data_IF_267056047147
#
_entry.id   IF_267056047147
#
_cell.length_a   1.000
_cell.length_b   1.000
_cell.length_c   1.000
_cell.angle_alpha   90.00
_cell.angle_beta   90.00
_cell.angle_gamma   90.00
#
_symmetry.space_group_name_H-M   'P 1'
#
loop_
_entity.id
_entity.type
_entity.pdbx_description
1 polymer ?
#
# COMPACT_ATOMS: atom_id res chain seq x y z
N UNK A 1 -0.64 -8.53 6.33
CA UNK A 1 -0.91 -6.63 5.64
C UNK A 1 -1.87 -6.18 6.21
N UNK A 2 -1.15 -5.05 7.06
CA UNK A 2 -2.06 -3.70 7.51
C UNK A 2 -2.90 -3.50 6.97
N UNK A 3 -4.28 -3.05 7.15
CA UNK A 3 -5.12 -2.14 6.56
C UNK A 3 -4.61 -1.16 5.93
N UNK A 4 -3.99 -0.29 6.41
CA UNK A 4 -3.62 1.07 5.97
C UNK A 4 -2.87 1.02 4.91
N UNK A 5 -2.04 -0.06 4.40
CA UNK A 5 -1.54 -0.08 3.19
C UNK A 5 -2.20 -0.14 1.77
N UNK A 6 -3.00 -0.67 1.96
CA UNK A 6 -3.85 -1.04 0.76
C UNK A 6 -5.32 0.39 0.86
N UNK A 7 -5.56 0.65 1.77
CA UNK A 7 -6.12 2.32 1.97
C UNK A 7 -5.11 3.64 1.03
N UNK A 8 -4.47 3.34 1.55
CA UNK A 8 -3.10 4.59 0.92
C UNK A 8 -2.93 4.33 -0.67
N UNK A 9 -2.92 3.47 -1.48
CA UNK A 9 -3.03 3.13 -2.75
C UNK A 9 -4.31 3.19 -3.41
N UNK A 10 -5.63 2.91 -2.89
CA UNK A 10 -6.63 3.59 -2.95
C UNK A 10 -6.83 5.02 -2.97
N UNK A 11 -6.46 5.71 -1.86
CA UNK A 11 -6.17 7.25 -2.07
C UNK A 11 -5.44 7.73 -2.88
N UNK A 12 -3.96 7.41 -3.89
CA UNK A 12 -3.30 7.59 -4.53
C UNK A 12 -4.09 7.54 -6.04
N UNK A 13 -5.00 6.96 -6.65
CA UNK A 13 -6.05 6.94 -7.52
C UNK A 13 -7.16 8.05 -7.55
N UNK A 14 -7.21 8.40 -6.56
CA UNK A 14 -8.73 9.41 -6.03
C UNK A 14 -7.94 10.45 -5.51
N UNK A 15 -7.14 11.39 -6.13
CA UNK A 15 -6.16 12.56 -5.83
C UNK A 15 -7.68 14.03 -5.98
N UNK A 16 -8.83 13.88 -6.00
CA UNK A 16 -9.61 14.73 -5.64
C UNK A 16 -11.23 14.02 -4.71
N UNK A 17 -11.30 14.20 -3.38
CA UNK A 17 -12.11 14.30 -2.86
C UNK A 17 -12.09 12.86 -1.73
N UNK A 18 -12.17 13.05 -0.65
CA UNK A 18 -12.24 12.25 0.72
C UNK A 18 -13.13 11.55 0.65
N UNK A 19 -14.19 12.07 0.61
CA UNK A 19 -15.96 11.80 0.86
C UNK A 19 -16.22 10.68 -0.03
N UNK A 20 -15.40 10.10 -1.50
CA UNK A 20 -16.09 9.35 -2.51
C UNK A 20 -14.87 8.13 -2.14
N UNK A 21 -13.89 7.16 -1.52
CA UNK A 21 -13.15 6.60 -1.21
C UNK A 21 -14.02 5.04 -0.45
N UNK A 22 -14.95 5.69 0.32
CA UNK A 22 -15.11 4.66 1.12
C UNK A 22 -16.59 3.97 0.28
N UNK A 23 -17.91 5.04 -0.42
CA UNK A 23 -18.51 5.11 -2.00
C UNK A 23 -17.66 4.46 -3.05
N UNK A 24 -16.65 4.30 -3.83
CA UNK A 24 -15.45 4.05 -4.52
C UNK A 24 -15.44 2.21 -4.08
N UNK A 25 -15.18 2.20 -2.74
CA UNK A 25 -14.89 0.79 -2.51
C UNK A 25 -16.05 0.13 -2.52
N UNK A 26 -16.87 0.55 -1.89
CA UNK A 26 -18.30 -0.20 -2.63
C UNK A 26 -18.92 -0.49 -3.30
N UNK A 27 -18.65 0.79 -4.31
CA UNK A 27 -18.87 0.86 -5.71
C UNK A 27 -17.91 0.07 -6.56
N UNK A 28 -16.94 -0.45 -6.13
CA UNK A 28 -16.06 -1.42 -7.16
C UNK A 28 -16.32 -2.71 -6.66
N UNK A 29 -16.35 -2.82 -5.08
CA UNK A 29 -17.00 -4.05 -4.62
C UNK A 29 -18.31 -4.56 -5.13
N UNK A 30 -19.25 -3.60 -5.42
CA UNK A 30 -20.65 -3.24 -6.04
C UNK A 30 -20.95 -3.62 -7.17
N UNK A 31 -19.73 -3.28 -8.51
CA UNK A 31 -19.22 -3.45 -9.54
C UNK A 31 -18.61 -4.67 -10.30
N UNK A 32 -18.91 -6.05 -9.59
CA UNK A 32 -18.70 -7.20 -10.23
C UNK A 32 -17.32 -7.36 -10.67
N UNK A 33 -16.59 -6.76 -10.24
CA UNK A 33 -15.14 -7.08 -10.15
C UNK A 33 -14.47 -7.48 -9.23
N UNK A 34 -14.25 -9.22 -8.65
CA UNK A 34 -13.42 -9.83 -7.55
C UNK A 34 -11.58 -9.26 -7.99
N UNK A 35 -11.06 -8.52 -7.21
CA UNK A 35 -9.82 -7.92 -7.15
C UNK A 35 -9.01 -9.14 -6.55
N UNK A 36 -7.93 -9.42 -7.01
CA UNK A 36 -7.04 -10.54 -6.17
C UNK A 36 -6.03 -9.94 -5.50
N UNK A 37 -4.99 -10.39 -4.51
CA UNK A 37 -4.00 -9.85 -3.69
C UNK A 37 -2.65 -10.70 -3.83
N UNK A 38 -1.90 -10.70 -4.42
CA UNK A 38 -0.35 -11.34 -4.49
C UNK A 38 0.10 -11.17 -3.66
N UNK A 39 1.04 -11.54 -2.42
CA UNK A 39 2.12 -11.49 -1.94
C UNK A 39 3.97 -11.97 -3.12
N UNK A 40 4.61 -10.95 -2.47
CA UNK A 40 5.76 -11.00 -3.41
C UNK A 40 6.28 -11.83 -2.91
N UNK A 41 7.15 -12.68 -3.15
CA UNK A 41 8.51 -13.21 -2.50
C UNK A 41 9.76 -12.44 -3.37
N UNK A 42 10.94 -12.36 -2.76
CA UNK A 42 12.12 -12.32 -3.58
C UNK A 42 12.11 -12.43 -4.54
N UNK A 43 11.73 -13.92 -5.31
CA UNK A 43 12.55 -14.35 -6.36
C UNK A 43 11.24 -13.63 -7.44
N UNK A 44 10.49 -13.81 -6.92
CA UNK A 44 8.75 -13.30 -7.90
C UNK A 44 9.63 -11.74 -8.20
N UNK A 45 10.16 -10.65 -7.05
CA UNK A 45 10.88 -9.72 -7.72
C UNK A 45 12.23 -9.67 -8.52
N UNK A 46 12.98 -10.70 -8.07
CA UNK A 46 14.23 -10.69 -9.24
C UNK A 46 14.27 -11.57 -10.41
N UNK A 47 12.64 -12.23 -10.33
CA UNK A 47 12.86 -12.61 -11.83
C UNK A 47 12.07 -11.83 -12.52
N UNK A 48 11.64 -10.23 -12.26
CA UNK A 48 11.01 -9.35 -12.83
C UNK A 48 11.68 -8.73 -14.18
N UNK A 49 10.74 -8.52 -15.27
CA UNK A 49 12.13 -8.15 -16.63
C UNK A 49 10.91 -6.82 -16.73
N UNK A 50 11.44 -5.88 -17.76
CA UNK A 50 10.64 -4.70 -18.59
C UNK A 50 9.08 -4.91 -19.09
N UNK A 51 9.16 -6.87 -19.41
CA UNK A 51 7.96 -7.14 -20.12
C UNK A 51 7.23 -8.09 -19.02
N UNK A 52 7.62 -7.62 -17.55
CA UNK A 52 6.31 -8.53 -16.50
C UNK A 52 5.67 -7.43 -17.02
N UNK A 53 4.03 -8.44 -16.55
CA UNK A 53 2.62 -8.09 -16.06
C UNK A 53 3.05 -6.61 -15.01
N UNK A 54 2.00 -5.29 -15.91
CA UNK A 54 1.67 -3.92 -14.79
C UNK A 54 1.77 -3.89 -13.67
N UNK A 55 0.97 -4.86 -13.62
CA UNK A 55 0.60 -5.17 -11.63
C UNK A 55 1.69 -5.63 -11.13
N UNK A 56 2.85 -6.03 -11.47
CA UNK A 56 4.00 -6.69 -10.64
C UNK A 56 5.14 -5.57 -10.72
N UNK A 57 4.98 -4.86 -12.17
CA UNK A 57 6.08 -3.67 -12.60
C UNK A 57 5.77 -2.37 -11.41
N UNK A 58 4.51 -2.46 -11.07
CA UNK A 58 4.01 -1.30 -9.92
C UNK A 58 4.30 -1.83 -8.67
N UNK A 59 4.18 -3.08 -8.27
CA UNK A 59 4.88 -3.38 -7.08
C UNK A 59 6.33 -3.44 -6.44
N UNK A 60 6.90 -3.46 -7.66
CA UNK A 60 8.24 -3.15 -7.91
C UNK A 60 8.61 -1.80 -7.12
N UNK A 61 8.16 -0.79 -8.36
CA UNK A 61 8.20 0.22 -7.86
C UNK A 61 7.87 1.12 -7.19
N UNK A 62 6.47 1.16 -6.33
CA UNK A 62 6.31 1.34 -4.89
C UNK A 62 6.85 0.75 -4.27
N UNK A 63 7.82 -0.74 -4.24
CA UNK A 63 7.90 -1.57 -2.87
C UNK A 63 7.09 -2.00 -2.08
N UNK A 64 6.04 -1.99 -2.45
CA UNK A 64 4.44 -2.95 -1.88
C UNK A 64 5.22 -4.90 -1.94
N UNK A 65 5.05 -5.37 -1.22
CA UNK A 65 5.28 -6.88 -0.55
C UNK A 65 4.13 -7.81 -1.71
N UNK A 66 3.26 -6.91 -2.19
CA UNK A 66 2.22 -7.33 -2.66
C UNK A 66 1.49 -6.77 -4.26
N UNK A 67 1.06 -7.48 -5.42
CA UNK A 67 0.40 -7.44 -6.44
C UNK A 67 -0.60 -7.01 -6.48
N UNK A 68 -1.71 -6.05 -6.86
CA UNK A 68 -3.62 -6.22 -7.35
C UNK A 68 -3.36 -6.52 -8.54
N UNK A 69 -4.34 -7.61 -8.49
CA UNK A 69 -4.78 -7.93 -10.11
C UNK A 69 -6.44 -8.30 -10.52
N UNK A 70 -7.12 -8.30 -11.36
CA UNK A 70 -8.02 -8.84 -11.61
C UNK A 70 -8.53 -10.03 -11.83
N UNK A 71 -9.73 -10.71 -11.96
CA UNK A 71 -10.01 -12.44 -12.21
C UNK A 71 -9.23 -12.78 -13.57
N UNK A 72 -8.46 -12.16 -14.34
CA UNK A 72 -7.80 -12.47 -15.28
C UNK A 72 -6.30 -12.68 -15.19
N UNK A 73 -5.74 -11.77 -13.82
CA UNK A 73 -4.36 -11.68 -13.54
C UNK A 73 -4.01 -10.61 -14.13
N UNK A 74 -4.73 -9.45 -14.80
CA UNK A 74 -4.30 -8.41 -15.80
C UNK A 74 -4.28 -7.24 -14.45
N UNK A 75 -3.36 -6.24 -14.59
CA UNK A 75 -3.82 -5.04 -14.30
C UNK A 75 -4.88 -3.97 -14.36
N UNK A 76 -5.60 -3.77 -13.49
CA UNK A 76 -6.59 -2.61 -13.54
C UNK A 76 -6.05 -1.26 -14.49
N UNK A 77 -5.06 -1.14 -14.71
CA UNK A 77 -4.08 -0.08 -15.05
C UNK A 77 -3.56 -0.76 -16.17
N UNK A 78 -3.56 -0.35 -17.68
CA UNK A 78 -3.52 0.13 -19.19
C UNK A 78 -2.86 0.67 -19.73
N UNK A 79 -2.43 0.52 -20.81
CA UNK A 79 -1.34 2.02 -21.48
C UNK A 79 -2.90 3.03 -21.78
N UNK A 80 -4.35 2.48 -22.05
CA UNK A 80 -5.47 3.60 -22.72
C UNK A 80 -5.79 4.33 -21.41
N UNK A 81 -5.62 3.50 -20.10
CA UNK A 81 -6.32 4.17 -19.26
C UNK A 81 -5.34 4.66 -17.81
N UNK A 82 -4.51 4.92 -18.29
CA UNK A 82 -2.93 5.05 -17.23
C UNK A 82 -2.73 6.64 -17.09
N UNK A 83 -3.05 7.66 -18.34
CA UNK A 83 -3.36 8.85 -17.48
C UNK A 83 -4.48 9.42 -16.99
N UNK A 84 -5.56 8.63 -16.95
CA UNK A 84 -6.89 9.12 -16.36
C UNK A 84 -6.86 8.27 -15.12
N UNK A 85 -6.16 7.32 -14.50
CA UNK A 85 -5.78 6.85 -13.22
C UNK A 85 -4.74 7.35 -12.81
N UNK A 86 -3.63 7.57 -13.05
CA UNK A 86 -2.27 8.17 -12.65
C UNK A 86 -2.21 9.81 -12.93
N UNK A 87 -2.61 10.22 -13.31
CA UNK A 87 -2.56 11.41 -13.93
C UNK A 87 -1.44 11.45 -15.00
N UNK A 88 -1.30 12.67 -15.65
CA UNK A 88 -0.21 12.62 -16.72
C UNK A 88 0.97 13.19 -16.27
N UNK A 89 1.10 13.48 -15.49
CA UNK A 89 2.48 13.28 -14.73
C UNK A 89 3.03 12.42 -13.89
N UNK A 90 2.28 11.45 -14.14
CA UNK A 90 3.06 9.86 -12.79
C UNK A 90 4.30 9.34 -13.83
N UNK A 91 5.16 9.34 -12.80
CA UNK A 91 6.39 9.03 -12.86
C UNK A 91 6.63 7.30 -13.45
N UNK A 92 5.66 6.66 -12.72
CA UNK A 92 5.44 5.26 -12.98
C UNK A 92 4.97 5.05 -14.56
N UNK A 93 3.71 5.57 -14.89
CA UNK A 93 2.89 5.55 -16.61
C UNK A 93 4.40 5.83 -17.28
N UNK A 94 4.91 6.88 -17.15
CA UNK A 94 6.16 7.32 -18.24
C UNK A 94 7.40 6.60 -18.27
N UNK A 95 7.69 6.14 -17.09
CA UNK A 95 8.90 4.76 -17.17
C UNK A 95 8.40 3.50 -17.64
N UNK A 96 7.75 2.87 -16.84
CA UNK A 96 7.10 1.47 -16.97
C UNK A 96 5.61 1.00 -18.07
N UNK A 97 4.94 2.55 -18.72
CA UNK A 97 4.07 2.00 -19.14
C UNK A 97 4.00 2.69 -20.70
N UNK A 98 4.58 3.98 -20.65
CA UNK A 98 4.97 5.14 -22.25
C UNK A 98 6.32 4.80 -22.55
N UNK A 99 7.09 4.27 -21.59
CA UNK A 99 8.55 4.42 -22.07
C UNK A 99 9.09 3.26 -22.01
N UNK A 100 8.64 1.63 -21.68
CA UNK A 100 8.86 0.86 -21.50
C UNK A 100 9.90 0.05 -22.50
N UNK A 101 9.69 0.52 -23.55
CA UNK A 101 10.42 0.20 -24.94
C UNK A 101 12.35 0.60 -24.72
N UNK A 102 12.10 1.33 -23.93
CA UNK A 102 13.06 2.35 -23.58
C UNK A 102 13.85 2.58 -22.06
N UNK A 103 13.21 1.66 -21.39
CA UNK A 103 13.42 1.19 -19.82
C UNK A 103 14.53 0.04 -19.93
N UNK A 104 15.97 0.76 -19.17
CA UNK A 104 17.15 0.06 -19.14
C UNK A 104 17.18 -0.94 -17.85
N UNK A 105 18.21 -2.22 -18.29
CA UNK A 105 18.11 -3.13 -17.37
C UNK A 105 18.62 -2.80 -15.98
N UNK A 106 19.88 -1.55 -16.47
CA UNK A 106 20.14 -1.05 -14.86
C UNK A 106 19.35 -0.09 -13.89
N UNK A 107 18.32 0.22 -15.15
CA UNK A 107 16.95 1.10 -13.84
C UNK A 107 16.31 -0.05 -13.12
N UNK A 108 15.91 -1.13 -13.81
CA UNK A 108 15.02 -2.05 -13.43
C UNK A 108 15.94 -2.66 -12.03
N UNK A 109 17.26 -3.18 -12.23
CA UNK A 109 18.08 -4.01 -11.79
C UNK A 109 18.03 -2.58 -10.09
N UNK A 110 18.38 -1.58 -10.32
CA UNK A 110 18.32 -0.56 -9.26
C UNK A 110 17.37 -0.77 -8.43
N UNK A 111 16.24 -0.43 -9.50
CA UNK A 111 14.42 -0.95 -8.52
C UNK A 111 14.32 -2.34 -7.99
N UNK A 112 14.91 -3.38 -8.33
CA UNK A 112 14.74 -4.54 -7.30
C UNK A 112 15.48 -4.34 -6.49
N UNK A 113 17.10 -3.72 -6.08
CA UNK A 113 18.27 -3.34 -5.43
C UNK A 113 17.08 -2.26 -4.29
N UNK A 114 16.37 -1.43 -4.52
CA UNK A 114 16.17 -0.47 -3.92
C UNK A 114 14.72 -1.38 -2.77
N UNK A 115 13.93 -2.26 -3.88
CA UNK A 115 12.60 -2.87 -3.45
C UNK A 115 13.49 -4.02 -1.84
N UNK A 116 14.36 -4.52 -2.34
CA UNK A 116 15.43 -5.31 -1.24
C UNK A 116 15.65 -4.88 -0.07
N UNK A 117 16.13 -4.02 -0.36
CA UNK A 117 16.88 -2.81 0.90
C UNK A 117 15.44 -2.45 1.60
N UNK A 118 14.21 -1.76 0.71
CA UNK A 118 13.15 -1.38 1.64
C UNK A 118 12.54 -2.09 2.85
N UNK A 119 12.27 -3.39 2.45
CA UNK A 119 11.10 -4.13 3.11
C UNK A 119 11.60 -4.33 4.37
N UNK A 120 13.36 -4.99 4.76
CA UNK A 120 13.30 -4.83 6.39
C UNK A 120 12.89 -3.65 6.76
N UNK A 121 13.65 -2.14 6.54
CA UNK A 121 12.98 -1.11 6.87
C UNK A 121 11.72 -0.51 7.71
N UNK A 122 10.94 -1.15 6.09
CA UNK A 122 9.49 -0.85 6.54
C UNK A 122 8.87 -1.95 7.60
N UNK A 123 9.60 -3.09 7.80
CA UNK A 123 9.47 -4.21 8.84
C UNK A 123 9.33 -3.38 10.11
N UNK A 124 10.76 -3.08 10.41
CA UNK A 124 11.02 -2.31 11.88
C UNK A 124 10.59 -1.56 11.76
N UNK A 125 10.21 -0.22 11.13
CA UNK A 125 9.20 0.64 11.38
C UNK A 125 8.14 0.70 11.96
N UNK A 126 7.61 -0.77 11.08
CA UNK A 126 6.03 -0.99 11.79
C UNK A 126 6.12 -1.63 13.13
N UNK A 127 6.92 -2.58 13.32
CA UNK A 127 7.33 -3.12 14.49
C UNK A 127 7.19 -2.01 15.72
N UNK A 128 8.70 -1.00 15.69
CA UNK A 128 8.89 0.14 16.45
C UNK A 128 7.16 1.13 16.69
N UNK A 129 6.47 1.01 15.44
CA UNK A 129 5.16 2.00 15.90
C UNK A 129 3.75 1.01 16.26
N UNK A 130 4.55 -0.12 16.85
CA UNK A 130 3.20 -1.23 17.53
C UNK A 130 3.88 -1.00 18.09
N UNK A 131 4.89 -1.25 18.63
CA UNK A 131 5.78 -1.21 20.34
C UNK A 131 4.84 0.12 21.00
N UNK A 132 5.02 1.30 20.33
CA UNK A 132 4.63 2.82 20.90
C UNK A 132 3.25 2.78 20.93
N UNK A 133 2.50 1.97 20.75
CA UNK A 133 1.25 2.21 20.39
C UNK A 133 0.85 1.16 21.78
N UNK A 134 1.10 -0.45 21.77
CA UNK A 134 0.65 -1.01 22.85
C UNK A 134 1.70 -0.32 24.60
N UNK A 135 2.59 0.47 24.25
CA UNK A 135 2.86 1.72 25.43
C UNK A 135 1.81 2.76 25.28
N UNK A 136 1.75 3.10 24.71
CA UNK A 136 0.39 4.20 24.69
C UNK A 136 -0.82 3.41 25.07
N UNK A 137 -1.29 2.76 25.15
CA UNK A 137 -2.47 1.69 25.54
C UNK A 137 -2.43 1.55 26.71
N UNK A 138 -1.07 0.98 27.63
CA UNK A 138 -0.73 0.53 28.48
C UNK A 138 -0.61 1.91 29.78
N UNK A 139 -0.55 3.56 29.24
CA UNK A 139 0.00 4.14 30.22
C UNK A 139 -1.76 4.91 30.24
N UNK A 140 -2.75 4.61 29.55
CA UNK A 140 -4.26 5.11 29.30
C UNK A 140 -4.74 4.12 29.55
N UNK A 141 -4.60 2.85 30.29
CA UNK A 141 -5.18 2.07 30.85
C UNK A 141 -4.80 2.53 32.70
N UNK A 142 -3.68 2.57 32.85
CA UNK A 142 -3.18 3.10 34.05
C UNK A 142 -3.66 4.38 34.86
N UNK A 143 -3.81 5.22 33.73
CA UNK A 143 -4.76 6.70 34.16
C UNK A 143 -6.04 6.42 34.57
N UNK A 144 -6.89 5.60 33.51
CA UNK A 144 -8.36 5.48 33.19
C UNK A 144 -8.51 4.57 35.29
N UNK A 145 -7.36 3.71 35.53
CA UNK A 145 -7.49 3.46 37.05
C UNK A 145 -7.01 3.65 37.89
N UNK A 146 -6.39 4.71 37.76
CA UNK A 146 -5.53 6.07 38.77
C UNK A 146 -7.05 7.09 38.98
N UNK A 147 -7.81 7.24 38.13
CA UNK A 147 -9.31 8.10 38.05
C UNK A 147 -10.24 7.58 38.54
N UNK A 148 -10.88 6.12 38.32
CA UNK A 148 -11.83 5.58 39.16
C UNK A 148 -11.52 5.21 40.45
N UNK A 149 -10.02 5.46 40.84
CA UNK A 149 -10.13 5.28 42.73
C UNK A 149 -10.08 6.62 42.88
N UNK A 150 -9.34 7.60 42.29
CA UNK A 150 -10.29 9.04 42.64
C UNK A 150 -11.30 9.41 43.07
N UNK A 151 -12.38 8.81 42.36
CA UNK A 151 -13.87 9.39 41.73
C UNK A 151 -14.80 8.40 43.04
N UNK A 152 -14.06 6.93 43.46
CA UNK A 152 -14.55 6.27 44.63
C UNK A 152 -14.15 7.06 45.98
N UNK A 153 -12.83 7.45 46.05
CA UNK A 153 -12.73 8.16 47.25
C UNK A 153 -13.40 9.05 48.10
N UNK A 154 -13.70 10.14 46.75
CA UNK A 154 -14.41 11.64 46.94
C UNK A 154 -16.05 10.79 47.41
N UNK A 155 -16.44 9.86 46.60
CA UNK A 155 -17.80 9.56 47.01
C UNK A 155 -18.21 9.10 48.38
N UNK A 156 -17.24 8.41 49.10
CA UNK A 156 -17.30 8.00 50.65
C UNK A 156 -17.18 9.06 51.83
N UNK A 157 -16.96 10.18 51.04
CA UNK A 157 -16.43 10.95 52.30
C UNK A 157 -18.12 12.09 52.12
#
# INVERSE_FOLDING_TARGET
MQYDDLHYELHYIAKEQENIVSENFFNIRNQDKNFFVKPLDLETIHSLTKDSPIHLLRALYTCKPFAIYDEDKQSFITQENASKILGYKSNFANIFIYGKNSLSTTYLEARKALYKTYQPIKQEQAEELQKQQQELEQELQGLDSKQKRIHTTKKSE
#
